data_IF_000737185748
#
_entry.id   IF_000737185748
#
_cell.length_a   1.000
_cell.length_b   1.000
_cell.length_c   1.000
_cell.angle_alpha   90.00
_cell.angle_beta   90.00
_cell.angle_gamma   90.00
#
_symmetry.space_group_name_H-M   'P 1'
#
loop_
_entity.id
_entity.type
_entity.pdbx_description
1 polymer ?
#
# COMPACT_ATOMS: atom_id res chain seq x y z
N UNK A 1 9.48 6.93 10.88
CA UNK A 1 10.20 6.37 9.94
C UNK A 1 9.85 5.41 9.13
N UNK A 2 10.69 5.11 8.06
CA UNK A 2 9.97 4.51 6.87
C UNK A 2 9.52 3.01 7.28
N UNK A 3 10.63 2.89 8.08
CA UNK A 3 10.60 1.06 8.81
C UNK A 3 10.09 1.08 9.99
N UNK A 4 9.73 2.21 10.47
CA UNK A 4 8.30 1.77 11.70
C UNK A 4 6.77 1.94 10.90
N UNK A 5 7.15 2.03 10.20
CA UNK A 5 5.56 1.95 8.60
C UNK A 5 5.55 0.36 7.92
N UNK A 6 6.73 0.16 7.94
CA UNK A 6 7.14 -1.31 7.05
C UNK A 6 6.87 -2.17 8.54
N UNK A 7 7.47 -2.32 9.57
CA UNK A 7 7.11 -2.99 10.99
C UNK A 7 5.95 -3.12 10.76
N UNK A 8 4.80 -2.09 11.12
CA UNK A 8 3.22 -2.23 11.64
C UNK A 8 2.68 -2.87 10.16
N UNK A 9 2.95 -2.63 8.95
CA UNK A 9 2.47 -3.18 7.94
C UNK A 9 2.66 -4.88 7.90
N UNK A 10 3.83 -5.35 8.49
CA UNK A 10 4.10 -6.81 8.16
C UNK A 10 3.83 -7.47 9.64
N UNK A 11 3.48 -7.27 10.74
CA UNK A 11 2.89 -6.99 11.68
C UNK A 11 1.55 -7.65 11.58
N UNK A 12 0.73 -7.27 10.47
CA UNK A 12 -0.78 -7.49 10.53
C UNK A 12 -0.75 -7.99 9.06
N UNK A 13 0.50 -8.64 8.00
CA UNK A 13 -0.27 -9.46 6.69
C UNK A 13 -1.09 -10.10 6.67
N UNK A 14 -1.17 -10.90 8.04
CA UNK A 14 -1.88 -12.37 7.71
C UNK A 14 -3.44 -12.00 8.23
N UNK A 15 -3.60 -10.78 8.65
CA UNK A 15 -4.89 -9.87 9.04
C UNK A 15 -5.29 -9.25 7.73
N UNK A 16 -4.46 -8.91 7.05
CA UNK A 16 -5.05 -7.86 6.11
C UNK A 16 -5.52 -9.35 4.44
N UNK A 17 -4.35 -10.37 4.55
CA UNK A 17 -4.99 -11.45 3.75
C UNK A 17 -6.23 -12.16 3.59
N UNK A 18 -5.79 -12.65 5.07
CA UNK A 18 -7.42 -13.25 5.67
C UNK A 18 -8.67 -12.15 5.96
N UNK A 19 -8.61 -11.06 5.56
CA UNK A 19 -10.22 -9.98 5.96
C UNK A 19 -10.74 -9.49 4.52
N UNK A 20 -9.22 -9.16 4.35
CA UNK A 20 -9.47 -8.42 2.36
C UNK A 20 -8.53 -9.00 1.31
N UNK A 21 -8.22 -10.45 1.49
CA UNK A 21 -8.07 -11.38 0.24
C UNK A 21 -6.57 -10.59 -0.40
N UNK A 22 -5.65 -9.59 -0.09
CA UNK A 22 -4.92 -8.40 -0.06
C UNK A 22 -3.30 -9.28 0.44
N UNK A 23 -2.17 -8.68 -0.51
CA UNK A 23 -1.09 -8.98 0.19
C UNK A 23 -0.42 -7.62 -0.24
N UNK A 24 0.71 -6.46 0.79
CA UNK A 24 0.86 -5.70 0.48
C UNK A 24 2.69 -5.95 0.02
N UNK A 25 2.54 -5.28 -0.98
CA UNK A 25 4.07 -5.85 -1.75
C UNK A 25 5.31 -4.51 -1.83
N UNK A 26 4.25 -3.86 -1.76
CA UNK A 26 5.49 -2.24 -1.29
C UNK A 26 4.94 -0.79 -1.09
N UNK A 27 5.77 -0.25 -0.57
CA UNK A 27 5.14 1.14 -0.20
C UNK A 27 5.75 1.83 -1.79
N UNK A 28 4.87 2.75 -2.67
CA UNK A 28 5.73 4.02 -3.57
C UNK A 28 5.15 5.39 -3.25
N UNK A 29 5.71 5.85 -4.29
CA UNK A 29 5.38 7.37 -3.98
C UNK A 29 6.15 8.05 -3.41
N UNK A 30 5.68 9.51 -2.68
CA UNK A 30 5.90 10.62 -2.51
C UNK A 30 7.32 10.08 -1.01
N UNK A 31 6.98 8.49 -0.48
CA UNK A 31 7.02 8.07 1.11
C UNK A 31 8.65 7.47 0.54
N UNK A 32 8.53 6.77 -1.03
CA UNK A 32 9.56 6.10 -1.53
C UNK A 32 11.00 7.12 -1.87
N UNK A 33 10.41 8.22 -2.59
CA UNK A 33 11.17 9.12 -2.97
C UNK A 33 11.89 10.34 -1.98
N UNK A 34 11.56 10.12 -0.60
CA UNK A 34 12.28 10.62 0.53
C UNK A 34 11.36 12.24 0.25
N UNK A 35 10.66 12.50 -0.76
CA UNK A 35 9.96 13.81 -0.40
C UNK A 35 8.81 13.83 -0.03
N UNK A 36 8.47 13.02 1.30
CA UNK A 36 7.13 13.10 1.80
C UNK A 36 6.98 14.66 3.13
N UNK A 37 6.07 14.91 2.90
CA UNK A 37 5.67 15.71 4.02
C UNK A 37 4.68 15.30 4.93
N UNK A 38 4.30 16.36 5.76
CA UNK A 38 3.56 16.09 6.95
C UNK A 38 1.92 15.23 6.70
N UNK A 39 1.48 16.12 5.16
CA UNK A 39 0.02 15.59 5.17
C UNK A 39 0.39 15.18 3.55
N UNK A 40 1.48 14.26 2.96
CA UNK A 40 1.46 13.06 1.96
C UNK A 40 0.61 12.13 2.82
N UNK A 41 -0.20 11.21 1.62
CA UNK A 41 -0.78 9.89 1.60
C UNK A 41 0.77 9.20 1.20
N UNK A 42 0.14 8.14 2.07
CA UNK A 42 1.07 6.99 2.01
C UNK A 42 0.48 5.75 1.17
N UNK A 43 1.43 5.70 -0.03
CA UNK A 43 1.35 4.97 -1.17
C UNK A 43 1.49 3.78 -1.02
N UNK A 44 0.57 2.26 -1.18
CA UNK A 44 0.82 1.15 -1.03
C UNK A 44 0.42 0.32 -2.21
N UNK A 45 1.10 -0.42 -2.44
CA UNK A 45 1.05 -1.54 -3.78
C UNK A 45 0.98 -2.64 -3.06
N UNK A 46 -0.85 -3.27 -3.85
CA UNK A 46 -1.32 -4.24 -3.36
C UNK A 46 -1.20 -5.56 -4.20
N UNK A 47 -1.26 -6.69 -3.99
CA UNK A 47 -1.11 -7.88 -5.44
C UNK A 47 -3.25 -8.63 -4.36
N UNK A 48 -4.07 -8.43 -5.17
CA UNK A 48 -5.29 -8.88 -4.46
C UNK A 48 -5.23 -10.30 -5.20
N UNK A 49 -6.16 -11.10 -4.15
CA UNK A 49 -6.42 -13.01 -4.37
C UNK A 49 -7.01 -12.80 -5.31
N UNK A 50 -7.40 -13.67 -6.22
CA UNK A 50 -8.84 -14.67 -7.47
C UNK A 50 -9.59 -14.87 -6.52
N UNK A 51 -10.72 -13.28 -6.88
CA UNK A 51 -11.88 -13.44 -6.00
C UNK A 51 -11.97 -12.14 -4.40
N UNK A 52 -10.81 -11.64 -4.60
CA UNK A 52 -11.20 -10.43 -4.45
C UNK A 52 -11.85 -9.03 -5.24
N UNK A 53 -13.28 -8.56 -3.92
CA UNK A 53 -13.93 -7.46 -4.67
C UNK A 53 -13.40 -6.40 -4.77
N UNK A 54 -14.27 -4.77 -5.08
CA UNK A 54 -13.20 -3.67 -4.40
C UNK A 54 -13.84 -3.27 -3.33
N UNK A 55 -14.95 -3.78 -2.36
CA UNK A 55 -15.39 -3.83 -1.40
C UNK A 55 -14.11 -3.53 -0.28
N UNK A 56 -13.25 -5.62 -0.82
CA UNK A 56 -12.27 -5.88 -0.07
C UNK A 56 -10.96 -4.63 -0.33
N UNK A 57 -10.66 -4.12 -1.57
CA UNK A 57 -9.82 -3.45 -1.46
C UNK A 57 -9.68 -2.07 -0.65
N UNK A 58 -11.19 -1.67 -0.75
CA UNK A 58 -11.71 -0.39 0.18
C UNK A 58 -11.53 -0.64 1.44
N UNK A 59 -12.17 -1.47 1.68
CA UNK A 59 -12.09 -2.45 3.17
C UNK A 59 -10.43 -1.95 3.88
N UNK A 60 -9.71 -2.42 2.83
CA UNK A 60 -8.23 -2.37 3.42
C UNK A 60 -7.58 -1.10 3.52
N UNK A 61 -7.84 -0.38 2.74
CA UNK A 61 -7.28 1.01 2.20
C UNK A 61 -8.33 1.82 4.09
N UNK A 62 -9.48 1.86 3.97
CA UNK A 62 -9.78 2.72 5.59
C UNK A 62 -8.92 1.33 7.09
N UNK A 63 -9.20 0.21 6.79
CA UNK A 63 -8.45 -0.54 7.48
C UNK A 63 -6.69 0.32 7.75
N UNK A 64 -6.35 0.45 7.23
CA UNK A 64 -4.63 0.87 6.87
C UNK A 64 -4.24 2.15 7.69
N UNK A 65 -5.27 3.49 7.04
CA UNK A 65 -5.71 4.69 7.37
C UNK A 65 -6.13 4.32 8.79
N UNK A 66 -6.72 4.11 9.42
CA UNK A 66 -7.08 3.62 11.03
C UNK A 66 -6.45 3.43 11.27
N UNK A 67 -5.22 2.20 11.40
CA UNK A 67 -4.15 1.70 12.16
C UNK A 67 -2.81 2.42 11.81
N UNK A 68 -2.66 3.45 10.55
CA UNK A 68 -1.73 3.97 10.57
C UNK A 68 -1.67 5.64 10.91
N UNK A 69 -2.86 6.08 11.02
CA UNK A 69 -3.31 7.58 11.35
C UNK A 69 -2.88 8.56 10.28
N UNK A 70 -2.44 7.77 9.01
CA UNK A 70 -2.47 9.19 8.30
C UNK A 70 -3.42 8.18 6.98
N UNK A 71 -3.22 9.35 5.78
CA UNK A 71 -4.01 8.92 4.84
C UNK A 71 -3.36 7.89 4.31
N UNK A 72 -3.85 6.98 3.63
CA UNK A 72 -3.30 5.70 2.63
C UNK A 72 -4.01 5.53 1.36
N UNK A 73 -3.14 5.66 -0.06
CA UNK A 73 -3.56 4.96 -1.10
C UNK A 73 -3.07 3.57 -1.59
N UNK A 74 -4.12 2.97 -1.60
CA UNK A 74 -3.93 1.63 -2.25
C UNK A 74 -4.09 1.18 -3.49
N UNK A 75 -3.32 0.97 -4.28
CA UNK A 75 -3.04 0.29 -5.93
C UNK A 75 -2.67 -0.36 -5.72
N UNK A 76 -3.05 -1.42 -6.91
CA UNK A 76 -2.85 -2.58 -7.62
C UNK A 76 -2.08 -2.09 -8.63
N UNK A 77 -1.07 -3.20 -9.46
CA UNK A 77 -0.15 -3.29 -10.76
C UNK A 77 -1.11 -2.52 -11.36
N UNK A 78 -2.01 -3.41 -11.89
CA UNK A 78 -3.03 -2.68 -13.00
C UNK A 78 -3.90 -1.51 -12.82
N UNK A 79 -3.52 -0.84 -11.59
CA UNK A 79 -4.25 0.20 -11.56
C UNK A 79 -3.17 1.64 -11.83
N UNK A 80 -2.42 1.25 -11.98
CA UNK A 80 -0.60 2.32 -12.32
C UNK A 80 -1.36 2.71 -13.87
N UNK A 81 -0.72 3.92 -13.94
CA UNK A 81 -0.98 4.23 -15.40
C UNK A 81 0.27 3.53 -15.59
N UNK A 82 0.62 3.46 -16.86
CA UNK A 82 1.65 2.45 -17.95
C UNK A 82 2.68 3.25 -17.88
N UNK A 83 2.73 4.77 -18.32
CA UNK A 83 3.78 5.65 -18.34
C UNK A 83 4.93 5.84 -16.55
N UNK A 84 3.82 5.35 -15.64
CA UNK A 84 4.15 5.87 -14.39
C UNK A 84 4.81 4.11 -13.93
N UNK A 85 4.47 2.97 -14.36
CA UNK A 85 4.62 2.37 -13.56
C UNK A 85 6.39 1.59 -13.71
N UNK A 86 7.23 1.93 -14.53
CA UNK A 86 7.99 1.63 -14.69
C UNK A 86 8.77 2.45 -13.68
N UNK A 87 8.77 3.52 -13.15
CA UNK A 87 9.19 4.35 -11.92
C UNK A 87 8.77 4.07 -10.91
N UNK A 88 7.63 3.59 -10.97
CA UNK A 88 6.96 2.96 -9.72
C UNK A 88 7.60 1.79 -9.12
N UNK A 89 7.89 0.60 -9.86
CA UNK A 89 8.46 -0.46 -9.34
C UNK A 89 9.89 -0.47 -9.64
N UNK A 90 10.79 0.97 -9.94
CA UNK A 90 12.52 1.17 -9.30
C UNK A 90 12.25 1.59 -8.47
N UNK A 91 11.04 2.73 -8.07
CA UNK A 91 11.30 3.19 -6.78
C UNK A 91 10.75 2.72 -5.33
N UNK A 92 9.90 1.89 -5.93
CA UNK A 92 9.07 1.06 -4.34
C UNK A 92 10.01 0.50 -3.41
N UNK A 93 9.77 0.26 -2.80
CA UNK A 93 10.63 -0.35 -1.17
C UNK A 93 9.22 -1.37 -1.34
N UNK A 94 10.16 -2.47 -1.55
CA UNK A 94 9.44 -3.85 -1.41
C UNK A 94 9.54 -4.09 0.06
N UNK A 95 8.50 -4.88 0.85
CA UNK A 95 8.10 -5.28 2.29
C UNK A 95 8.24 -6.64 1.93
#
# INVERSE_FOLDING_TARGET
MIEELKKNIIEKRDEIRKQYKAEIVAVFGSYARGDFHADSDLDLLVDMDPGASLFDLVGLQHFLEDRLGCKVDVGTRNSLREELRESVFREAIYL
#
